data_IF_671758224780
#
_entry.id   IF_671758224780
#
_cell.length_a   1.000
_cell.length_b   1.000
_cell.length_c   1.000
_cell.angle_alpha   90.00
_cell.angle_beta   90.00
_cell.angle_gamma   90.00
#
_symmetry.space_group_name_H-M   'P 1'
#
loop_
_entity.id
_entity.type
_entity.pdbx_description
1 polymer ?
#
# COMPACT_ATOMS: atom_id res chain seq x y z
N UNK A 1 8.93 -9.86 16.26
CA UNK A 1 10.10 -9.73 16.68
C UNK A 1 9.77 -9.30 18.20
N UNK A 2 10.11 -10.66 18.96
CA UNK A 2 9.83 -11.09 20.44
C UNK A 2 9.43 -9.67 21.39
N UNK A 3 8.52 -8.82 21.85
CA UNK A 3 8.31 -7.74 22.46
C UNK A 3 8.27 -6.39 21.45
N UNK A 4 8.42 -6.25 20.65
CA UNK A 4 8.05 -5.35 19.91
C UNK A 4 6.69 -4.88 18.62
N UNK A 5 6.17 -3.67 18.84
CA UNK A 5 5.04 -3.30 18.18
C UNK A 5 6.18 -3.07 16.59
N UNK A 6 4.93 -3.15 15.55
CA UNK A 6 5.25 -3.14 14.10
C UNK A 6 4.15 -2.00 13.57
N UNK A 7 4.90 -1.15 12.77
CA UNK A 7 3.87 -0.17 12.30
C UNK A 7 3.91 -0.71 10.55
N UNK A 8 3.08 -0.85 10.05
CA UNK A 8 3.09 -0.82 8.51
C UNK A 8 2.31 0.55 7.81
N UNK A 9 2.77 1.05 7.06
CA UNK A 9 2.36 2.55 6.81
C UNK A 9 3.11 3.28 5.26
N UNK A 10 1.83 3.73 4.24
CA UNK A 10 2.38 4.25 3.39
C UNK A 10 3.26 5.60 3.54
N UNK A 11 4.00 5.56 2.98
CA UNK A 11 4.99 7.19 2.53
C UNK A 11 3.86 7.91 2.38
N UNK A 12 4.07 9.44 3.50
CA UNK A 12 3.25 10.40 3.28
C UNK A 12 4.67 11.80 3.03
N UNK A 13 5.39 11.66 2.82
CA UNK A 13 6.27 12.39 2.08
C UNK A 13 5.84 13.14 1.01
N UNK A 14 5.00 12.12 0.17
CA UNK A 14 4.80 12.59 -1.56
C UNK A 14 3.52 12.30 -1.11
N UNK A 15 2.33 12.81 -1.95
CA UNK A 15 0.80 12.72 -2.44
C UNK A 15 0.82 11.26 -2.45
N UNK A 16 0.06 10.37 -2.55
CA UNK A 16 -0.26 9.01 -2.60
C UNK A 16 1.07 8.45 -3.26
N UNK A 17 2.35 8.27 -2.67
CA UNK A 17 3.38 8.02 -2.56
C UNK A 17 2.89 6.16 -2.75
N UNK A 18 3.80 5.46 -3.98
CA UNK A 18 3.90 4.37 -3.83
C UNK A 18 4.47 3.43 -3.22
N UNK A 19 5.18 3.95 -2.00
CA UNK A 19 6.15 3.61 -1.12
C UNK A 19 5.34 2.77 0.09
N UNK A 20 5.36 1.55 0.31
CA UNK A 20 5.01 0.73 1.77
C UNK A 20 6.63 0.93 2.32
N UNK A 21 6.17 1.37 4.17
CA UNK A 21 7.41 1.25 4.95
C UNK A 21 6.90 0.35 6.10
N UNK A 22 7.82 0.13 6.90
CA UNK A 22 7.85 -0.52 8.09
C UNK A 22 8.66 -0.06 9.04
N UNK A 23 8.08 -0.26 10.36
CA UNK A 23 8.80 0.93 11.79
C UNK A 23 8.81 -0.38 13.29
N UNK A 24 9.45 -0.03 13.73
CA UNK A 24 9.29 -0.81 15.29
C UNK A 24 9.14 0.05 16.07
N UNK A 25 8.78 -0.11 17.37
CA UNK A 25 8.87 0.42 18.48
C UNK A 25 8.79 -0.77 19.71
N UNK A 26 9.40 -0.30 20.86
CA UNK A 26 9.11 -0.97 21.99
C UNK A 26 7.79 -0.75 22.63
N UNK A 27 7.33 0.78 22.49
CA UNK A 27 5.84 1.05 23.48
C UNK A 27 5.08 1.16 22.02
N UNK A 28 3.47 1.12 22.27
CA UNK A 28 2.74 0.81 21.01
C UNK A 28 2.05 2.67 20.78
N UNK A 29 2.35 3.36 21.14
CA UNK A 29 2.10 4.68 21.31
C UNK A 29 3.29 5.90 20.66
N UNK A 30 4.42 5.27 20.93
CA UNK A 30 5.43 6.22 20.21
C UNK A 30 6.39 5.44 20.26
N UNK A 31 7.80 5.89 19.83
CA UNK A 31 8.72 5.54 19.21
C UNK A 31 9.63 4.99 18.18
N UNK A 32 8.63 4.38 17.19
CA UNK A 32 8.06 4.26 15.99
C UNK A 32 9.72 4.69 15.06
N UNK A 33 10.55 3.80 14.77
CA UNK A 33 11.72 4.50 13.95
C UNK A 33 12.24 2.94 12.82
N UNK A 34 13.56 3.06 12.87
CA UNK A 34 13.81 2.08 12.18
C UNK A 34 13.55 1.55 10.47
N UNK A 35 12.91 2.74 9.87
CA UNK A 35 11.93 2.80 8.92
C UNK A 35 12.81 1.56 7.80
N UNK A 36 11.94 0.70 7.28
CA UNK A 36 12.19 -0.49 6.35
C UNK A 36 11.21 -0.12 5.15
N UNK A 37 11.90 0.03 4.02
CA UNK A 37 11.06 -0.22 2.61
C UNK A 37 10.47 -1.79 2.62
N UNK A 38 9.23 -1.67 2.61
CA UNK A 38 8.66 -2.63 2.46
C UNK A 38 8.12 -3.38 1.01
N UNK A 39 7.42 -2.75 0.54
CA UNK A 39 7.15 -2.76 -1.11
C UNK A 39 7.08 -1.27 -1.95
N UNK A 40 6.90 -1.57 -3.25
CA UNK A 40 7.03 -0.58 -3.63
C UNK A 40 5.72 -0.99 -4.96
N UNK A 41 4.24 -0.23 -4.80
CA UNK A 41 3.10 -0.36 -5.61
C UNK A 41 3.52 -0.21 -6.82
N UNK A 42 3.15 -1.33 -8.04
CA UNK A 42 3.60 -0.81 -9.50
C UNK A 42 2.35 0.23 -10.39
N UNK A 43 1.31 0.57 -9.78
CA UNK A 43 0.54 1.22 -10.24
C UNK A 43 0.78 2.68 -9.88
N UNK A 44 0.79 3.52 -9.27
CA UNK A 44 0.03 4.55 -8.97
C UNK A 44 1.56 5.66 -10.42
N UNK A 45 1.11 6.95 -10.39
CA UNK A 45 1.38 7.89 -11.01
C UNK A 45 1.77 7.68 -12.77
N UNK A 46 2.66 8.53 -13.53
CA UNK A 46 2.90 8.70 -14.66
C UNK A 46 3.41 7.70 -15.66
N UNK A 47 4.59 6.89 -14.81
CA UNK A 47 5.38 6.06 -15.28
C UNK A 47 4.85 4.22 -14.56
N UNK A 48 3.86 4.39 -13.81
CA UNK A 48 3.55 3.20 -13.00
C UNK A 48 2.93 2.00 -14.39
N UNK A 49 2.43 1.13 -13.71
CA UNK A 49 1.88 0.22 -14.53
C UNK A 49 0.80 0.53 -15.35
N UNK A 50 -0.05 1.59 -15.61
CA UNK A 50 -1.22 1.96 -15.88
C UNK A 50 -0.69 2.82 -17.11
N UNK A 51 0.23 3.68 -16.79
CA UNK A 51 0.93 4.67 -17.69
C UNK A 51 0.01 5.83 -17.75
N UNK A 52 -0.23 5.86 -16.50
CA UNK A 52 -1.38 7.20 -16.15
C UNK A 52 -1.39 8.27 -14.74
N UNK A 53 -1.13 9.59 -14.96
CA UNK A 53 -0.93 10.16 -13.97
C UNK A 53 -2.21 9.77 -12.84
N UNK A 54 -3.32 9.82 -13.20
CA UNK A 54 -4.18 9.78 -12.50
C UNK A 54 -4.60 8.48 -11.69
N UNK A 55 -3.43 7.48 -11.86
CA UNK A 55 -3.76 6.18 -11.00
C UNK A 55 -3.39 6.75 -9.16
N UNK A 56 -3.73 6.62 -8.57
CA UNK A 56 -3.54 6.85 -7.43
C UNK A 56 -3.38 5.09 -6.26
N UNK A 57 -2.84 4.90 -5.37
CA UNK A 57 -3.01 3.42 -4.44
C UNK A 57 -2.54 4.02 -2.92
N UNK A 58 -3.84 3.29 -2.19
CA UNK A 58 -3.61 4.13 -0.83
C UNK A 58 -4.15 2.44 0.08
N UNK A 59 -3.89 3.18 1.46
CA UNK A 59 -4.40 2.19 2.33
C UNK A 59 -3.80 1.06 2.65
N UNK A 60 -2.66 0.98 2.65
CA UNK A 60 -1.96 -0.89 2.93
C UNK A 60 -2.44 -1.29 4.24
N UNK A 61 -2.88 -2.55 4.33
CA UNK A 61 -3.55 -2.87 5.48
C UNK A 61 -3.30 -4.26 5.50
N UNK A 62 -2.61 -4.83 6.79
CA UNK A 62 -2.31 -6.13 7.30
C UNK A 62 -3.19 -7.27 7.68
N UNK A 63 -3.34 -8.21 7.18
CA UNK A 63 -4.29 -9.16 7.45
C UNK A 63 -3.80 -10.17 8.20
N UNK A 64 -3.71 -9.67 9.51
CA UNK A 64 -3.33 -10.26 10.78
C UNK A 64 -3.56 -12.03 10.54
N UNK A 65 -4.68 -12.13 10.95
CA UNK A 65 -5.47 -13.95 11.06
C UNK A 65 -5.30 -14.47 9.66
N UNK A 66 -4.40 -13.93 8.63
CA UNK A 66 -3.98 -14.64 7.25
C UNK A 66 -2.68 -14.67 7.17
N UNK A 67 -2.11 -14.26 8.31
CA UNK A 67 -0.27 -14.04 8.31
C UNK A 67 0.31 -15.16 9.00
N UNK A 68 1.56 -15.73 8.25
CA UNK A 68 1.99 -17.00 9.10
C UNK A 68 2.50 -15.85 10.07
N UNK A 69 3.62 -16.42 11.24
CA UNK A 69 5.05 -16.30 11.44
C UNK A 69 5.69 -16.34 10.24
N UNK A 70 6.45 -14.59 10.57
CA UNK A 70 7.33 -14.48 9.51
C UNK A 70 6.92 -13.93 7.98
N UNK A 71 6.13 -13.72 7.66
CA UNK A 71 5.19 -13.83 6.99
C UNK A 71 3.24 -13.05 6.67
N UNK A 72 3.70 -11.69 6.70
CA UNK A 72 2.69 -10.82 6.40
C UNK A 72 1.76 -10.96 4.96
N UNK A 73 0.57 -11.05 5.55
CA UNK A 73 -0.31 -10.79 4.30
C UNK A 73 -0.65 -9.37 4.23
N UNK A 74 -0.37 -8.63 2.85
CA UNK A 74 -0.68 -6.71 2.97
C UNK A 74 -1.84 -6.66 1.86
N UNK A 75 -3.21 -6.32 2.13
CA UNK A 75 -3.42 -4.96 0.73
C UNK A 75 -3.13 -3.85 0.65
N UNK A 76 -3.57 -3.42 -0.10
CA UNK A 76 -3.50 -2.19 -0.83
C UNK A 76 -4.74 -1.72 -1.32
N UNK A 77 -5.47 -0.60 -1.84
CA UNK A 77 -6.36 -0.18 -2.92
C UNK A 77 -5.30 0.40 -4.14
N UNK A 78 -6.24 0.16 -5.36
CA UNK A 78 -6.04 1.10 -6.14
C UNK A 78 -7.33 1.79 -6.72
N UNK A 79 -6.92 3.43 -7.26
CA UNK A 79 -8.20 3.85 -7.54
C UNK A 79 -7.82 5.07 -8.91
N UNK A 80 -8.55 5.47 -9.37
CA UNK A 80 -8.42 6.72 -9.92
C UNK A 80 -8.83 8.05 -9.60
N UNK A 81 -8.05 9.13 -10.02
CA UNK A 81 -9.13 10.36 -9.93
C UNK A 81 -9.58 11.38 -11.09
N UNK A 82 -10.19 10.45 -12.07
CA UNK A 82 -11.08 10.57 -12.95
C UNK A 82 -11.91 9.98 -12.41
N UNK A 83 -13.45 10.44 -12.17
CA UNK A 83 -14.79 10.61 -11.70
C UNK A 83 -15.46 10.48 -12.46
N UNK A 84 -15.38 11.03 -13.61
CA UNK A 84 -16.52 11.00 -15.04
C UNK A 84 -17.34 9.99 -14.75
N UNK A 85 -18.72 9.84 -15.01
CA UNK A 85 -19.24 8.64 -15.30
C UNK A 85 -19.76 8.98 -17.04
N UNK A 86 -18.76 8.07 -17.28
CA UNK A 86 -18.68 8.14 -19.04
C UNK A 86 -18.10 6.92 -19.55
N UNK A 87 -18.32 6.36 -20.99
CA UNK A 87 -17.33 4.89 -21.10
C UNK A 87 -16.41 4.94 -21.18
N UNK A 88 -15.58 6.29 -21.38
CA UNK A 88 -14.09 6.12 -21.47
C UNK A 88 -13.68 6.71 -19.94
N UNK A 89 -14.01 6.88 -19.13
CA UNK A 89 -13.55 7.20 -17.75
C UNK A 89 -12.96 6.26 -17.62
N UNK A 90 -12.25 6.14 -16.55
CA UNK A 90 -10.81 5.12 -15.83
C UNK A 90 -11.72 3.89 -15.22
N UNK A 91 -12.59 4.07 -14.85
CA UNK A 91 -13.39 2.75 -13.87
C UNK A 91 -14.39 2.34 -14.77
N UNK A 92 -14.77 3.04 -15.87
CA UNK A 92 -15.85 2.34 -16.99
C UNK A 92 -15.25 1.38 -18.03
N UNK A 93 -13.92 2.05 -18.55
CA UNK A 93 -13.10 1.11 -19.50
C UNK A 93 -12.38 -0.08 -19.02
N UNK A 94 -11.52 0.18 -17.78
CA UNK A 94 -10.93 -0.31 -16.66
C UNK A 94 -11.52 -1.00 -15.39
N UNK A 95 -12.36 -1.70 -15.12
CA UNK A 95 -12.87 -1.96 -13.63
C UNK A 95 -11.79 -2.45 -12.99
N UNK A 96 -10.83 -3.22 -13.50
CA UNK A 96 -10.24 -3.89 -12.85
C UNK A 96 -9.08 -2.75 -11.69
N UNK A 97 -9.64 -2.14 -11.88
CA UNK A 97 -8.96 -0.27 -11.47
C UNK A 97 -9.06 -0.36 -9.79
N UNK A 98 -10.58 -0.63 -9.48
CA UNK A 98 -11.07 -0.41 -8.00
C UNK A 98 -11.34 -1.90 -7.32
N UNK A 99 -9.89 -2.46 -7.42
CA UNK A 99 -9.65 -3.42 -6.50
C UNK A 99 -8.44 -4.32 -5.90
N UNK A 100 -8.76 -4.20 -4.76
CA UNK A 100 -7.62 -4.74 -3.81
C UNK A 100 -6.44 -5.69 -4.63
N UNK A 101 -4.96 -4.87 -4.54
CA UNK A 101 -3.90 -5.99 -4.27
C UNK A 101 -3.41 -6.68 -3.41
N UNK A 102 -2.71 -8.00 -3.50
CA UNK A 102 -2.08 -8.67 -2.16
C UNK A 102 -0.72 -9.35 -2.60
N UNK A 103 -0.16 -8.56 -1.29
CA UNK A 103 1.12 -9.33 -1.48
C UNK A 103 1.65 -9.81 -0.21
N UNK A 104 2.36 -10.69 -0.57
CA UNK A 104 3.38 -11.50 0.87
C UNK A 104 4.70 -10.51 1.30
N UNK A 105 4.83 -10.31 2.88
CA UNK A 105 6.46 -9.38 2.62
C UNK A 105 7.12 -10.53 3.66
N UNK A 106 8.20 -10.25 3.85
CA UNK A 106 9.20 -10.74 5.16
C UNK A 106 9.50 -9.57 5.63
N UNK A 107 9.02 -9.71 6.98
CA UNK A 107 9.54 -8.77 7.76
C UNK A 107 10.59 -9.39 8.74
N UNK A 108 12.14 -8.65 8.81
CA UNK A 108 13.00 -9.29 9.91
C UNK A 108 13.62 -8.28 10.85
#
# INVERSE_FOLDING_TARGET
MEGQFLLISQDSTEAFSGQINAFTSCDPFDGFTNKTSVYRMPEPGLLGSYLDPDIISYNPHVHYEQSTEGSLLISYNVNSMDNRVQPDADHYRDPKIYRPRFFRATIF
#
